data_IF_122270308719
#
_entry.id   IF_122270308719
#
_cell.length_a   1.000
_cell.length_b   1.000
_cell.length_c   1.000
_cell.angle_alpha   90.00
_cell.angle_beta   90.00
_cell.angle_gamma   90.00
#
_symmetry.space_group_name_H-M   'P 1'
#
loop_
_entity.id
_entity.type
_entity.pdbx_description
1 polymer ?
#
# COMPACT_ATOMS: atom_id res chain seq x y z
N UNK A 1 15.50 -16.84 -25.92
CA UNK A 1 16.63 -16.18 -25.45
C UNK A 1 17.12 -16.98 -23.90
N UNK A 2 18.16 -16.96 -23.81
CA UNK A 2 17.95 -17.78 -22.33
C UNK A 2 18.02 -16.56 -21.51
N UNK A 3 17.16 -17.81 -21.02
CA UNK A 3 16.66 -16.37 -19.45
C UNK A 3 17.81 -16.31 -18.57
N UNK A 4 18.66 -17.44 -18.63
CA UNK A 4 19.71 -17.43 -17.11
C UNK A 4 21.00 -17.13 -17.78
N UNK A 5 21.80 -16.20 -18.40
CA UNK A 5 23.33 -16.46 -18.89
C UNK A 5 23.97 -15.58 -18.02
N UNK A 6 25.33 -16.02 -17.56
CA UNK A 6 26.49 -15.48 -16.73
C UNK A 6 27.57 -15.19 -17.88
N UNK A 7 28.08 -14.33 -17.90
CA UNK A 7 28.05 -12.96 -17.73
C UNK A 7 26.50 -12.30 -18.73
N UNK A 8 25.70 -11.47 -18.13
CA UNK A 8 24.37 -10.98 -18.25
C UNK A 8 24.82 -9.72 -19.75
N UNK A 9 24.05 -10.53 -20.71
CA UNK A 9 23.91 -9.51 -21.96
C UNK A 9 23.42 -8.16 -21.59
N UNK A 10 23.88 -7.14 -22.19
CA UNK A 10 23.44 -5.64 -22.10
C UNK A 10 22.12 -5.64 -22.13
N UNK A 11 20.82 -6.70 -23.10
CA UNK A 11 19.87 -6.83 -23.45
C UNK A 11 19.57 -7.05 -22.09
N UNK A 12 20.05 -8.01 -21.58
CA UNK A 12 19.26 -8.66 -19.72
C UNK A 12 19.80 -7.83 -18.95
N UNK A 13 20.47 -6.41 -19.11
CA UNK A 13 20.84 -5.34 -17.88
C UNK A 13 19.60 -4.76 -18.62
N UNK A 14 18.82 -4.46 -19.25
CA UNK A 14 18.26 -3.47 -19.71
C UNK A 14 16.85 -3.53 -19.52
N UNK A 15 16.53 -4.84 -19.62
CA UNK A 15 15.23 -5.21 -19.20
C UNK A 15 15.39 -5.82 -17.57
N UNK A 16 16.32 -5.77 -16.78
CA UNK A 16 16.19 -5.69 -15.39
C UNK A 16 16.50 -4.47 -15.04
N UNK A 17 16.93 -3.31 -15.40
CA UNK A 17 16.61 -2.25 -14.83
C UNK A 17 15.13 -1.92 -15.67
N UNK A 18 14.62 -1.80 -16.36
CA UNK A 18 12.95 -1.77 -17.07
C UNK A 18 12.48 -2.45 -15.82
N UNK A 19 12.06 -3.07 -15.52
CA UNK A 19 11.54 -4.22 -14.24
C UNK A 19 11.78 -3.56 -12.92
N UNK A 20 12.81 -2.90 -12.71
CA UNK A 20 13.29 -2.46 -11.85
C UNK A 20 12.28 -0.87 -11.47
N UNK A 21 12.38 0.31 -12.31
CA UNK A 21 12.11 0.98 -12.70
C UNK A 21 10.25 1.12 -12.89
N UNK A 22 9.88 0.58 -13.32
CA UNK A 22 8.22 -0.15 -13.78
C UNK A 22 8.02 -0.37 -12.53
N UNK A 23 8.68 -1.29 -11.36
CA UNK A 23 8.27 -2.02 -10.13
C UNK A 23 8.20 -0.50 -9.07
N UNK A 24 8.89 0.21 -9.09
CA UNK A 24 8.98 1.35 -8.25
C UNK A 24 8.05 2.70 -8.33
N UNK A 25 7.73 2.54 -9.82
CA UNK A 25 6.71 3.42 -10.16
C UNK A 25 5.58 2.87 -9.75
N UNK A 26 5.14 1.48 -9.78
CA UNK A 26 3.59 1.27 -9.59
C UNK A 26 3.48 0.93 -7.98
N UNK A 27 4.64 0.87 -6.92
CA UNK A 27 4.90 1.25 -5.64
C UNK A 27 4.26 2.44 -5.18
N UNK A 28 5.10 3.58 -5.79
CA UNK A 28 4.84 5.01 -5.45
C UNK A 28 3.76 5.43 -5.76
N UNK A 29 3.01 5.09 -6.90
CA UNK A 29 1.43 5.76 -7.13
C UNK A 29 1.10 5.18 -6.40
N UNK A 30 1.26 3.82 -5.95
CA UNK A 30 0.16 2.69 -5.14
C UNK A 30 0.11 3.31 -3.89
N UNK A 31 1.08 3.62 -3.35
CA UNK A 31 1.35 4.62 -1.77
C UNK A 31 0.79 5.46 -1.77
N UNK A 32 0.67 6.51 -3.20
CA UNK A 32 0.29 7.81 -2.73
C UNK A 32 -1.47 7.91 -2.62
N UNK A 33 -1.42 6.84 -3.70
CA UNK A 33 -3.17 6.81 -3.35
C UNK A 33 -3.52 6.04 -2.38
N UNK A 34 -3.23 5.34 -2.06
CA UNK A 34 -3.35 5.04 -0.67
C UNK A 34 -3.53 5.93 0.49
N UNK A 35 -2.35 6.72 0.35
CA UNK A 35 -1.98 7.55 1.08
C UNK A 35 -2.96 8.70 0.95
N UNK A 36 -3.51 9.54 -0.06
CA UNK A 36 -4.48 10.45 -0.09
C UNK A 36 -5.99 9.77 0.10
N UNK A 37 -6.13 8.08 0.38
CA UNK A 37 -7.52 7.68 0.46
C UNK A 37 -7.66 6.93 1.49
N UNK A 38 -6.63 6.98 2.54
CA UNK A 38 -6.77 6.60 3.90
C UNK A 38 -7.32 7.41 5.16
N UNK A 39 -7.02 8.97 5.05
CA UNK A 39 -7.64 9.52 5.89
C UNK A 39 -9.52 9.11 6.15
N UNK A 40 -10.29 9.31 5.54
CA UNK A 40 -11.83 9.29 5.25
C UNK A 40 -11.81 7.63 5.97
N UNK A 41 -11.06 6.86 5.10
CA UNK A 41 -11.08 5.28 6.04
C UNK A 41 -11.70 5.26 7.22
N UNK A 42 -10.09 5.93 7.85
CA UNK A 42 -9.82 5.81 9.13
C UNK A 42 -10.90 7.16 10.20
N UNK A 43 -11.38 7.96 9.22
CA UNK A 43 -12.22 8.60 9.86
C UNK A 43 -13.57 7.62 9.94
N UNK A 44 -13.83 6.90 9.17
CA UNK A 44 -15.15 6.09 9.33
C UNK A 44 -14.76 4.93 10.33
N UNK A 45 -13.87 4.30 10.37
CA UNK A 45 -13.50 3.23 11.76
C UNK A 45 -13.22 3.91 12.73
N UNK A 46 -12.69 5.39 12.79
CA UNK A 46 -12.72 6.03 14.42
C UNK A 46 -14.31 5.98 14.77
N UNK A 47 -15.13 6.33 14.12
CA UNK A 47 -16.57 7.16 14.28
C UNK A 47 -17.10 6.05 15.04
N UNK A 48 -16.85 5.02 13.74
CA UNK A 48 -17.94 3.78 14.20
C UNK A 48 -16.89 3.19 16.23
N UNK A 49 -16.00 3.13 16.19
CA UNK A 49 -15.39 2.74 17.38
C UNK A 49 -16.26 3.77 18.73
N UNK A 50 -15.95 5.11 18.25
CA UNK A 50 -16.51 6.01 19.50
C UNK A 50 -17.33 6.10 19.27
N UNK A 51 -18.62 5.42 18.81
CA UNK A 51 -19.98 4.98 19.21
C UNK A 51 -20.29 3.90 19.97
N UNK A 52 -19.27 2.74 19.91
CA UNK A 52 -19.45 1.43 20.42
C UNK A 52 -18.95 1.69 21.59
N UNK A 53 -17.79 2.63 21.44
CA UNK A 53 -17.40 2.83 23.37
C UNK A 53 -18.71 3.87 23.68
N UNK A 54 -19.07 4.62 23.23
CA UNK A 54 -19.90 5.60 23.90
C UNK A 54 -21.42 4.72 24.70
N UNK A 55 -21.28 4.02 24.27
CA UNK A 55 -22.73 3.39 24.61
C UNK A 55 -22.25 2.02 25.31
N UNK A 56 -20.99 1.35 25.24
CA UNK A 56 -20.70 0.40 26.54
C UNK A 56 -20.31 1.22 27.88
N UNK A 57 -19.52 2.51 27.86
CA UNK A 57 -19.58 3.54 28.75
C UNK A 57 -21.05 3.44 29.60
N UNK A 58 -22.32 4.34 28.77
CA UNK A 58 -23.53 4.41 29.08
C UNK A 58 -23.97 3.05 29.74
N UNK A 59 -23.97 2.08 29.06
CA UNK A 59 -24.23 0.79 29.58
C UNK A 59 -23.37 0.15 31.48
N UNK A 60 -22.24 0.57 31.85
CA UNK A 60 -21.33 0.64 32.51
C UNK A 60 -21.84 1.76 33.52
N UNK A 61 -22.31 2.79 33.55
CA UNK A 61 -22.73 4.06 34.40
C UNK A 61 -24.20 3.49 34.48
N UNK A 62 -24.95 2.33 34.21
CA UNK A 62 -26.52 2.55 34.79
C UNK A 62 -25.94 1.29 35.22
#
# INVERSE_FOLDING_TARGET
>A
MVVWSYPPTRKQLAMSIAFFITGVSLFTAGAYLSLVNVAPQQARAKARKDFVKARLRKLLDD
#
